data_IF_356825010866
#
_entry.id   IF_356825010866
#
_cell.length_a   1.000
_cell.length_b   1.000
_cell.length_c   1.000
_cell.angle_alpha   90.00
_cell.angle_beta   90.00
_cell.angle_gamma   90.00
#
_symmetry.space_group_name_H-M   'P 1'
#
loop_
_entity.id
_entity.type
_entity.pdbx_description
1 polymer ?
#
# COMPACT_ATOMS: atom_id res chain seq x y z
N UNK A 1 1.34 4.13 -20.79
CA UNK A 1 2.40 4.74 -19.59
C UNK A 1 1.67 4.57 -18.27
N UNK A 2 2.45 3.58 -17.45
CA UNK A 2 2.25 3.64 -15.85
C UNK A 2 1.95 5.02 -15.12
N UNK A 3 1.12 5.41 -14.40
CA UNK A 3 1.18 6.26 -13.62
C UNK A 3 1.04 6.22 -12.15
N UNK A 4 2.06 7.00 -11.69
CA UNK A 4 1.82 7.03 -10.08
C UNK A 4 0.75 8.56 -9.41
N UNK A 5 -0.36 7.65 -8.35
CA UNK A 5 -1.28 8.34 -8.12
C UNK A 5 -1.42 8.35 -6.93
N UNK A 6 -1.95 8.93 -5.78
CA UNK A 6 -1.64 8.65 -4.33
C UNK A 6 -2.80 7.20 -3.88
N UNK A 7 -2.04 6.76 -2.74
CA UNK A 7 -2.99 5.51 -2.17
C UNK A 7 -4.24 5.85 -1.53
N UNK A 8 -4.84 5.62 -1.93
CA UNK A 8 -6.00 5.76 -0.91
C UNK A 8 -6.67 4.71 0.07
N UNK A 9 -7.52 4.73 0.59
CA UNK A 9 -8.18 3.92 1.48
C UNK A 9 -8.91 2.60 0.59
N UNK A 10 -9.51 3.53 -0.30
CA UNK A 10 -9.89 2.02 -1.45
C UNK A 10 -8.79 1.12 -1.76
N UNK A 11 -7.64 2.20 -2.68
CA UNK A 11 -6.44 0.61 -2.59
C UNK A 11 -6.16 -0.01 -1.51
N UNK A 12 -6.13 0.20 -0.72
CA UNK A 12 -5.27 -0.52 0.54
C UNK A 12 -6.45 -1.64 0.89
N UNK A 13 -8.00 -1.35 0.63
CA UNK A 13 -8.86 -2.37 0.96
C UNK A 13 -8.66 -3.42 -0.69
N UNK A 14 -8.94 -2.44 -1.68
CA UNK A 14 -8.35 -3.58 -2.63
C UNK A 14 -7.33 -4.84 -2.72
N UNK A 15 -6.39 -3.98 -2.28
CA UNK A 15 -4.98 -5.32 -2.21
C UNK A 15 -5.07 -6.07 -1.50
N UNK A 16 -5.84 -6.06 -0.24
CA UNK A 16 -6.05 -6.50 0.43
C UNK A 16 -7.45 -8.15 -0.16
N UNK A 17 -7.89 -7.68 -1.49
CA UNK A 17 -8.48 -8.87 -2.24
C UNK A 17 -7.72 -9.34 -3.04
N UNK A 18 -6.22 -9.06 -3.42
CA UNK A 18 -5.29 -9.63 -4.26
C UNK A 18 -5.34 -11.06 -3.41
N UNK A 19 -5.36 -11.69 -4.50
CA UNK A 19 -5.24 -13.56 -3.47
C UNK A 19 -3.98 -13.98 -4.98
N UNK A 20 -2.76 -14.46 -4.46
CA UNK A 20 -2.05 -15.17 -5.52
C UNK A 20 -2.23 -16.40 -4.95
N UNK A 21 -1.47 -17.53 -5.68
CA UNK A 21 -1.64 -19.23 -5.41
C UNK A 21 -0.53 -19.70 -5.11
N UNK A 22 0.12 -20.93 -5.15
CA UNK A 22 1.31 -21.78 -5.54
C UNK A 22 2.16 -21.05 -4.23
N UNK A 23 3.85 -20.77 -4.96
CA UNK A 23 4.78 -20.34 -4.22
C UNK A 23 4.68 -18.75 -4.17
N UNK A 24 3.05 -18.10 -4.59
CA UNK A 24 3.40 -17.12 -4.58
C UNK A 24 2.47 -16.32 -3.18
N UNK A 25 1.30 -17.39 -2.47
CA UNK A 25 0.51 -17.47 -1.97
C UNK A 25 1.23 -16.80 -0.30
N UNK A 26 2.78 -16.67 -0.66
CA UNK A 26 3.12 -15.32 0.75
C UNK A 26 3.00 -14.05 0.73
N UNK A 27 3.13 -13.59 -0.55
CA UNK A 27 2.46 -12.42 -0.74
C UNK A 27 1.14 -11.76 -0.29
N UNK A 28 0.27 -12.34 -0.11
CA UNK A 28 -1.20 -12.33 0.00
C UNK A 28 -1.32 -11.71 1.27
N UNK A 29 -1.93 -10.49 1.32
CA UNK A 29 -1.92 -10.23 2.44
C UNK A 29 -3.18 -10.04 3.55
N UNK A 30 -3.26 -10.10 4.56
CA UNK A 30 -4.48 -10.37 5.46
C UNK A 30 -5.63 -8.98 5.14
N UNK A 31 -7.22 -10.00 5.42
CA UNK A 31 -7.95 -9.33 5.43
C UNK A 31 -7.51 -7.89 5.58
N UNK A 32 -9.30 -6.59 5.12
CA UNK A 32 -8.93 -5.40 6.02
C UNK A 32 -8.68 -5.46 7.21
N UNK A 33 -9.87 -6.23 8.11
CA UNK A 33 -9.62 -5.78 9.44
C UNK A 33 -8.82 -6.58 10.14
N UNK A 34 -8.12 -7.66 10.07
CA UNK A 34 -7.05 -8.12 10.60
C UNK A 34 -5.46 -7.42 10.00
N UNK A 35 -5.48 -6.75 9.10
CA UNK A 35 -4.27 -5.95 8.24
C UNK A 35 -4.49 -4.55 9.58
N UNK A 36 -5.61 -3.85 10.12
CA UNK A 36 -5.98 -2.68 10.66
C UNK A 36 -5.72 -3.18 12.33
N UNK A 37 -5.84 -4.33 12.89
CA UNK A 37 -5.78 -5.04 14.02
C UNK A 37 -4.02 -4.96 14.05
N UNK A 38 -3.26 -5.87 13.60
CA UNK A 38 -1.80 -5.55 12.87
C UNK A 38 -1.35 -4.30 12.64
N UNK A 39 -2.30 -3.19 12.88
CA UNK A 39 -1.16 -2.02 12.48
C UNK A 39 -0.57 -1.68 11.50
N UNK A 40 -0.62 -2.31 10.17
CA UNK A 40 0.06 -2.36 9.26
C UNK A 40 0.09 -0.50 9.11
N UNK A 41 1.20 -0.40 7.92
CA UNK A 41 1.26 1.03 7.82
C UNK A 41 0.24 1.69 6.77
N UNK A 42 0.06 0.80 5.84
CA UNK A 42 -1.29 0.96 4.91
C UNK A 42 -2.51 1.17 5.79
N UNK A 43 -2.94 1.16 7.08
CA UNK A 43 -3.93 1.25 7.34
C UNK A 43 -4.13 2.70 7.92
N UNK A 44 -2.86 3.13 8.51
CA UNK A 44 -3.11 3.88 9.16
C UNK A 44 -3.09 5.30 7.87
N UNK A 45 -3.63 6.18 7.86
CA UNK A 45 -4.51 7.36 6.78
C UNK A 45 -2.91 8.29 6.76
N UNK A 46 -2.62 8.97 7.68
CA UNK A 46 -1.49 9.47 7.60
C UNK A 46 0.04 9.14 7.16
N UNK A 47 0.35 8.12 7.38
CA UNK A 47 1.67 6.82 7.14
C UNK A 47 1.37 6.80 5.32
N UNK A 48 -0.10 6.36 4.95
CA UNK A 48 -0.63 5.77 3.96
C UNK A 48 -0.39 7.18 2.55
N UNK A 49 -0.98 8.42 3.23
CA UNK A 49 -1.04 9.59 2.74
C UNK A 49 1.02 9.96 2.53
N UNK A 50 1.81 9.82 2.96
CA UNK A 50 2.98 10.60 3.15
C UNK A 50 4.06 8.86 2.46
N UNK A 51 3.47 8.21 2.97
CA UNK A 51 4.47 6.70 2.16
C UNK A 51 4.51 5.77 1.43
N UNK A 52 2.84 5.64 0.56
CA UNK A 52 1.99 5.19 -0.15
C UNK A 52 2.25 5.52 -1.47
N UNK A 53 2.28 5.09 -2.28
CA UNK A 53 1.74 5.14 -4.05
C UNK A 53 1.05 4.29 -4.46
N UNK A 54 0.13 4.35 -5.78
CA UNK A 54 -0.75 3.58 -6.40
C UNK A 54 0.48 3.73 -7.58
N UNK A 55 0.09 2.43 -8.77
CA UNK A 55 0.54 2.68 -9.98
C UNK A 55 -0.86 2.24 -10.62
N UNK A 56 -1.16 2.83 -11.09
CA UNK A 56 -2.44 2.83 -12.44
C UNK A 56 -1.79 2.65 -13.58
N UNK A 57 -2.74 1.91 -14.17
CA UNK A 57 -2.71 1.29 -15.68
C UNK A 57 -2.95 2.41 -17.03
N UNK A 58 -3.08 2.43 -18.08
CA UNK A 58 -3.67 3.39 -19.12
C UNK A 58 -5.18 3.60 -18.76
N UNK A 59 -5.84 2.18 -18.20
CA UNK A 59 -7.37 1.95 -18.57
C UNK A 59 -7.52 2.51 -16.94
N UNK A 60 -7.09 2.77 -15.94
CA UNK A 60 -7.01 3.25 -14.74
C UNK A 60 -7.27 2.46 -13.81
N UNK A 61 -6.99 1.28 -14.16
CA UNK A 61 -6.74 0.20 -13.05
C UNK A 61 -5.82 0.25 -11.92
N UNK A 62 -6.23 -0.29 -10.54
CA UNK A 62 -5.22 -0.35 -9.13
C UNK A 62 -4.21 -1.55 -9.61
N UNK A 63 -3.00 -1.16 -10.30
CA UNK A 63 -2.04 -2.47 -10.94
C UNK A 63 -0.79 -3.26 -9.92
N UNK A 64 -0.62 -1.71 -8.62
CA UNK A 64 0.56 -2.50 -8.10
C UNK A 64 0.73 -0.94 -6.77
N UNK A 65 1.26 -1.14 -6.05
CA UNK A 65 1.75 0.06 -4.78
C UNK A 65 3.07 -0.14 -4.98
N UNK A 66 3.54 0.77 -3.92
CA UNK A 66 4.87 0.61 -3.52
C UNK A 66 4.96 1.75 -2.26
N UNK A 67 5.97 1.17 -1.13
CA UNK A 67 5.85 1.91 0.13
C UNK A 67 7.10 2.75 -0.29
N UNK A 68 7.34 4.22 0.41
CA UNK A 68 8.59 5.09 0.22
C UNK A 68 8.77 5.20 1.55
N UNK A 69 9.82 4.33 2.45
CA UNK A 69 10.38 5.32 3.65
C UNK A 69 11.43 6.12 3.39
N UNK A 70 11.33 7.27 3.88
CA UNK A 70 12.47 8.54 4.35
C UNK A 70 13.21 7.73 5.66
N UNK A 71 14.20 7.40 5.74
CA UNK A 71 15.05 7.27 7.13
C UNK A 71 15.34 8.86 7.18
N UNK A 72 14.60 9.21 8.12
CA UNK A 72 15.10 10.98 8.82
C UNK A 72 16.55 10.05 9.28
N UNK A 73 17.41 10.85 9.14
CA UNK A 73 19.14 10.88 10.16
C UNK A 73 18.63 10.97 11.21
N UNK A 74 18.84 10.44 12.31
CA UNK A 74 18.80 10.66 13.48
C UNK A 74 19.32 12.25 13.92
N UNK A 75 17.95 12.76 14.35
CA UNK A 75 18.24 14.23 15.03
C UNK A 75 17.36 15.28 13.98
N UNK A 76 17.01 15.12 12.75
CA UNK A 76 15.86 16.14 11.95
C UNK A 76 14.76 16.19 12.77
N UNK A 77 13.81 17.15 12.79
CA UNK A 77 12.57 17.28 12.89
C UNK A 77 11.89 18.17 11.85
N UNK A 78 10.69 17.98 11.45
CA UNK A 78 10.19 18.88 10.58
C UNK A 78 9.98 20.27 11.14
#
# INVERSE_FOLDING_TARGET
MLKINEFTESNAREMCLWNYENEYAVYNCPDWETAVLQQWGMTNAEKRKNQFRSVIDESGNFIGFFRMSIKLKEGEIL
#
